data_IF_961182915367
#
_entry.id   IF_961182915367
#
_cell.length_a   1.000
_cell.length_b   1.000
_cell.length_c   1.000
_cell.angle_alpha   90.00
_cell.angle_beta   90.00
_cell.angle_gamma   90.00
#
_symmetry.space_group_name_H-M   'P 1'
#
loop_
_entity.id
_entity.type
_entity.pdbx_description
1 polymer ?
#
# COMPACT_ATOMS: atom_id res chain seq x y z
N UNK A 1 16.06 -6.45 -3.82
CA UNK A 1 14.56 -5.81 -3.65
C UNK A 1 14.23 -4.78 -3.23
N UNK A 2 13.18 -4.31 -3.61
CA UNK A 2 12.56 -2.82 -2.87
C UNK A 2 10.90 -3.28 -3.06
N UNK A 3 10.38 -2.64 -2.00
CA UNK A 3 8.72 -2.65 -1.69
C UNK A 3 8.20 -1.22 -2.15
N UNK A 4 7.31 -1.29 -2.77
CA UNK A 4 6.55 0.40 -2.95
C UNK A 4 5.45 0.03 -2.71
N UNK A 5 4.75 1.12 -1.65
CA UNK A 5 3.15 0.56 -1.42
C UNK A 5 2.67 1.71 -2.57
N UNK A 6 1.52 0.97 -2.63
CA UNK A 6 0.67 1.57 -3.65
C UNK A 6 -0.83 2.32 -2.67
N UNK A 7 -1.17 3.09 -2.43
CA UNK A 7 -1.98 3.99 -1.51
C UNK A 7 -3.17 3.99 -2.29
N UNK A 8 -4.57 3.79 -2.29
CA UNK A 8 -5.54 4.59 -2.68
C UNK A 8 -6.53 5.24 -1.31
N UNK A 9 -6.44 6.60 -1.68
CA UNK A 9 -6.94 7.37 -1.00
C UNK A 9 -8.24 8.22 -1.97
N UNK A 10 -8.86 9.14 -0.75
CA UNK A 10 -9.92 9.91 -1.07
C UNK A 10 -9.74 11.48 0.14
N UNK A 11 -9.51 12.55 -0.71
CA UNK A 11 -10.03 13.84 0.10
C UNK A 11 -9.11 13.72 1.39
N UNK A 12 -7.29 13.35 1.19
CA UNK A 12 -6.59 13.07 2.38
C UNK A 12 -5.23 14.50 2.19
N UNK A 13 -4.89 14.48 3.75
CA UNK A 13 -3.48 15.16 3.65
C UNK A 13 -2.38 14.25 3.10
N UNK A 14 -1.79 14.42 1.64
CA UNK A 14 -0.77 13.39 1.96
C UNK A 14 0.21 13.12 3.12
N UNK A 15 0.77 13.95 3.49
CA UNK A 15 2.06 13.79 4.49
C UNK A 15 1.24 13.18 6.17
N UNK A 16 0.12 13.72 6.28
CA UNK A 16 -1.08 13.64 7.67
C UNK A 16 -1.47 12.04 7.37
N UNK A 17 -1.54 11.28 6.23
CA UNK A 17 -1.97 10.19 6.00
C UNK A 17 -0.74 9.45 5.74
N UNK A 18 0.02 9.30 5.39
CA UNK A 18 1.41 8.57 5.55
C UNK A 18 2.20 8.53 7.28
N UNK A 19 1.87 9.23 7.92
CA UNK A 19 2.14 9.52 9.10
C UNK A 19 1.25 8.92 10.32
N UNK A 20 -0.20 8.82 9.68
CA UNK A 20 -1.39 8.23 10.44
C UNK A 20 -0.68 6.15 9.61
N UNK A 21 -0.61 6.42 8.45
CA UNK A 21 -0.34 4.67 8.39
C UNK A 21 0.90 3.94 8.76
N UNK A 22 1.71 5.04 9.35
CA UNK A 22 3.12 4.66 9.41
C UNK A 22 3.92 4.18 8.33
N UNK A 23 3.64 4.76 7.04
CA UNK A 23 4.43 3.96 5.91
C UNK A 23 6.23 4.09 6.39
N UNK A 24 6.52 3.26 5.94
CA UNK A 24 7.58 3.22 5.85
C UNK A 24 8.38 2.35 5.13
N UNK A 25 7.85 2.58 3.64
CA UNK A 25 8.76 2.39 2.51
C UNK A 25 8.44 3.55 1.55
N UNK A 26 8.88 3.51 0.34
CA UNK A 26 9.20 3.86 -0.95
C UNK A 26 7.32 3.79 -0.96
N UNK A 27 6.30 4.72 -1.56
CA UNK A 27 5.09 4.69 -1.78
C UNK A 27 4.25 5.52 -3.01
N UNK A 28 3.48 4.93 -3.45
CA UNK A 28 2.71 6.29 -4.37
C UNK A 28 1.42 5.87 -3.72
N UNK A 29 1.10 7.29 -3.20
CA UNK A 29 -1.03 7.80 -2.60
C UNK A 29 -1.23 8.16 -4.32
N UNK A 30 -2.27 7.94 -4.33
CA UNK A 30 -3.32 7.96 -5.42
C UNK A 30 -4.23 8.75 -4.15
N UNK A 31 -4.48 9.92 -4.73
CA UNK A 31 -5.21 10.87 -3.64
C UNK A 31 -6.68 11.76 -4.38
N UNK A 32 -7.70 11.11 -4.54
CA UNK A 32 -9.23 11.44 -5.31
C UNK A 32 -9.37 12.67 -4.43
N UNK A 33 -10.02 13.69 -5.16
CA UNK A 33 -10.04 14.60 -4.63
C UNK A 33 -10.51 15.56 -5.57
N UNK A 34 -10.00 16.97 -5.30
CA UNK A 34 -11.18 18.05 -6.40
C UNK A 34 -10.16 19.01 -7.22
N UNK A 35 -8.77 18.13 -7.15
CA UNK A 35 -7.99 18.70 -8.16
C UNK A 35 -7.11 17.91 -8.67
N UNK A 36 -6.40 18.12 -9.44
CA UNK A 36 -5.51 17.58 -10.25
C UNK A 36 -3.54 18.11 -9.53
N UNK A 37 -3.04 17.56 -9.12
CA UNK A 37 -1.64 17.76 -8.48
C UNK A 37 -0.60 16.81 -8.48
N UNK A 38 0.59 17.06 -8.02
CA UNK A 38 1.65 16.08 -7.68
C UNK A 38 2.64 16.65 -6.36
N UNK A 39 2.90 15.82 -5.50
CA UNK A 39 3.56 16.39 -4.69
C UNK A 39 4.36 15.07 -4.64
N UNK A 40 5.70 14.92 -3.69
CA UNK A 40 6.52 14.36 -3.41
C UNK A 40 7.47 14.55 -2.87
N UNK A 41 8.24 13.78 -1.77
CA UNK A 41 8.93 13.76 -0.88
C UNK A 41 9.55 12.58 -0.01
N UNK A 42 10.79 13.50 0.73
CA UNK A 42 11.60 11.69 0.76
C UNK A 42 12.75 12.17 2.17
N UNK A 43 12.12 11.05 2.91
CA UNK A 43 11.84 11.24 4.52
C UNK A 43 12.74 9.56 4.55
N UNK A 44 13.85 9.35 5.41
CA UNK A 44 14.39 8.48 5.82
C UNK A 44 14.97 7.72 4.78
N UNK A 45 15.23 8.18 3.73
CA UNK A 45 15.60 7.15 2.40
C UNK A 45 14.55 6.75 1.93
N UNK A 46 13.47 7.26 2.08
CA UNK A 46 12.33 6.73 1.15
C UNK A 46 12.07 7.92 0.79
N UNK A 47 11.25 7.36 -0.17
CA UNK A 47 10.16 8.46 -1.32
C UNK A 47 9.01 8.07 -1.16
N UNK A 48 8.29 9.16 -0.84
CA UNK A 48 6.80 9.45 -0.93
C UNK A 48 6.33 10.09 -2.13
N UNK A 49 5.59 9.49 -3.42
CA UNK A 49 4.95 10.49 -4.00
C UNK A 49 3.16 10.29 -3.95
N UNK A 50 2.50 11.79 -4.33
CA UNK A 50 1.46 11.67 -4.05
C UNK A 50 0.82 12.12 -5.23
N UNK A 51 -0.11 11.84 -6.21
CA UNK A 51 -1.07 11.78 -7.14
C UNK A 51 -2.32 12.39 -7.20
N UNK A 52 -2.84 13.58 -6.61
CA UNK A 52 -3.85 14.29 -7.02
C UNK A 52 -4.61 14.01 -8.10
N UNK A 53 -6.40 13.96 -8.10
CA UNK A 53 -6.89 13.19 -9.41
C UNK A 53 -8.18 13.48 -8.54
N UNK A 54 -9.32 14.17 -9.96
CA UNK A 54 -10.55 14.50 -9.86
C UNK A 54 -11.71 13.08 -9.87
N UNK A 55 -11.38 12.26 -10.77
CA UNK A 55 -11.52 11.17 -11.22
C UNK A 55 -11.70 10.46 -9.88
N UNK A 56 -13.08 9.85 -9.67
CA UNK A 56 -13.78 8.69 -8.37
C UNK A 56 -13.70 7.25 -9.07
N UNK A 57 -13.24 6.68 -8.41
CA UNK A 57 -13.25 4.98 -8.31
C UNK A 57 -12.11 4.33 -7.43
N UNK A 58 -12.35 3.15 -7.02
CA UNK A 58 -10.96 2.45 -6.39
C UNK A 58 -10.05 1.80 -7.42
N UNK A 59 -11.07 1.29 -7.89
CA UNK A 59 -10.48 0.18 -9.64
C UNK A 59 -8.92 1.42 -10.19
N UNK A 60 -9.88 2.81 -10.62
CA UNK A 60 -9.39 3.62 -11.21
C UNK A 60 -8.06 3.94 -10.45
N UNK A 61 -7.93 4.25 -9.24
CA UNK A 61 -6.75 4.54 -8.55
C UNK A 61 -5.89 3.88 -8.34
N UNK A 62 -6.49 2.40 -7.63
CA UNK A 62 -5.30 1.41 -7.95
C UNK A 62 -4.61 1.18 -9.39
N UNK A 63 -4.83 1.04 -10.51
CA UNK A 63 -4.60 1.21 -11.76
C UNK A 63 -3.52 1.86 -12.03
N UNK A 64 -3.88 3.21 -11.42
CA UNK A 64 -3.10 4.80 -11.69
C UNK A 64 -1.66 4.47 -10.48
N UNK A 65 -2.03 4.03 -9.47
CA UNK A 65 -0.98 3.97 -8.72
C UNK A 65 0.12 2.77 -9.02
N UNK A 66 -0.49 1.66 -9.84
CA UNK A 66 0.20 0.39 -10.44
C UNK A 66 1.24 1.26 -11.84
N UNK A 67 0.55 2.20 -12.31
CA UNK A 67 0.90 3.02 -13.51
C UNK A 67 2.16 3.64 -12.86
N UNK A 68 2.26 4.31 -11.80
CA UNK A 68 3.28 5.13 -11.81
C UNK A 68 4.57 4.23 -10.68
N UNK A 69 4.14 2.78 -10.57
CA UNK A 69 5.05 2.17 -9.89
C UNK A 69 6.52 2.23 -10.33
N UNK A 70 7.43 2.00 -9.61
CA UNK A 70 8.82 2.02 -9.89
C UNK A 70 9.39 0.42 -9.40
N UNK A 71 9.12 0.38 -8.30
CA UNK A 71 9.83 -0.85 -7.74
C UNK A 71 9.37 -2.45 -8.03
N UNK A 72 10.06 -3.69 -7.57
CA UNK A 72 10.10 -4.82 -8.27
C UNK A 72 8.68 -5.50 -7.27
N UNK A 73 8.63 -5.01 -6.30
CA UNK A 73 7.44 -5.45 -5.54
C UNK A 73 6.79 -4.26 -4.72
N UNK A 74 5.17 -4.31 -5.54
CA UNK A 74 4.42 -3.32 -4.76
C UNK A 74 3.27 -4.00 -3.75
N UNK A 75 2.67 -3.24 -2.89
CA UNK A 75 1.77 -3.82 -1.80
C UNK A 75 0.59 -2.73 -1.88
N UNK A 76 -0.41 -3.05 -2.32
CA UNK A 76 -1.85 -2.59 -2.18
C UNK A 76 -2.65 -2.16 -0.85
N UNK A 77 -3.06 -0.82 -0.80
CA UNK A 77 -3.22 -0.68 0.86
C UNK A 77 -4.64 0.24 0.81
N UNK A 78 -5.24 0.42 1.51
CA UNK A 78 -6.45 1.36 1.52
C UNK A 78 -6.31 2.05 2.77
N UNK A 79 -6.30 3.40 2.56
CA UNK A 79 -6.23 4.79 3.56
C UNK A 79 -6.18 4.37 5.23
N UNK A 80 -7.13 3.29 5.49
CA UNK A 80 -7.11 3.26 6.71
C UNK A 80 -6.50 1.61 7.12
N UNK A 81 -5.60 1.70 6.67
CA UNK A 81 -4.60 0.71 7.10
C UNK A 81 -3.58 1.58 7.80
N UNK A 82 -2.85 0.72 8.90
CA UNK A 82 -1.73 0.91 9.63
C UNK A 82 -0.88 0.21 9.76
N UNK A 83 0.12 0.24 9.03
CA UNK A 83 1.43 -1.08 8.94
C UNK A 83 1.97 -0.44 10.63
N UNK A 84 2.66 -1.89 10.36
CA UNK A 84 3.30 -2.46 11.56
C UNK A 84 4.37 -2.11 11.58
N UNK A 85 5.21 -2.20 12.51
CA UNK A 85 7.36 -1.81 12.14
C UNK A 85 7.48 -2.91 11.75
N UNK A 86 8.75 -2.66 10.58
CA UNK A 86 9.42 -4.07 9.58
C UNK A 86 8.52 -4.23 8.95
N UNK A 87 7.21 -3.98 8.50
CA UNK A 87 6.30 -4.54 7.71
C UNK A 87 7.28 -4.99 6.06
N UNK A 88 7.98 -3.95 5.38
CA UNK A 88 8.78 -4.01 4.06
C UNK A 88 9.47 -5.22 4.36
N UNK A 89 10.39 -5.23 5.47
CA UNK A 89 10.73 -6.79 5.85
C UNK A 89 10.13 -8.01 5.28
N UNK A 90 9.40 -7.78 6.34
CA UNK A 90 8.18 -9.24 6.19
C UNK A 90 7.60 -9.52 5.12
N UNK A 91 7.11 -8.25 4.34
CA UNK A 91 6.66 -8.55 2.41
C UNK A 91 7.98 -9.53 2.08
N UNK A 92 9.09 -8.79 2.24
CA UNK A 92 9.97 -8.70 0.95
C UNK A 92 10.31 -10.44 1.81
N UNK A 93 10.59 -10.70 2.71
CA UNK A 93 10.93 -12.39 3.36
C UNK A 93 10.17 -13.33 2.74
N UNK A 94 8.52 -12.51 2.41
CA UNK A 94 7.39 -13.61 2.03
C UNK A 94 7.77 -13.88 0.92
N UNK A 95 8.55 -13.23 -0.31
CA UNK A 95 8.43 -13.27 -1.56
C UNK A 95 9.93 -14.26 -1.63
N UNK A 96 10.59 -13.92 -0.96
CA UNK A 96 11.79 -14.78 -1.08
C UNK A 96 11.91 -16.23 -0.27
N UNK A 97 10.91 -16.50 0.46
CA UNK A 97 10.69 -17.90 0.97
C UNK A 97 9.45 -18.33 -0.39
N UNK A 98 8.92 -17.80 -1.19
CA UNK A 98 8.25 -17.74 -2.26
C UNK A 98 8.56 -17.79 -3.47
N UNK A 99 9.40 -18.06 -4.11
CA UNK A 99 9.94 -17.31 -5.61
C UNK A 99 8.97 -17.50 -6.81
N UNK A 100 8.50 -18.62 -6.98
CA UNK A 100 7.51 -18.90 -7.44
C UNK A 100 6.43 -17.78 -7.28
N UNK A 101 6.22 -17.49 -6.70
CA UNK A 101 4.55 -16.62 -6.32
C UNK A 101 4.69 -14.99 -7.26
N UNK A 102 3.63 -14.90 -7.84
CA UNK A 102 3.41 -14.19 -8.51
C UNK A 102 2.43 -13.28 -7.54
N UNK A 103 1.53 -13.50 -6.73
CA UNK A 103 0.95 -12.52 -5.90
C UNK A 103 1.06 -13.08 -4.30
N UNK A 104 1.15 -12.05 -3.10
CA UNK A 104 0.89 -13.15 -2.08
C UNK A 104 0.15 -11.76 -1.49
N UNK A 105 -0.91 -12.58 -0.67
CA UNK A 105 -1.92 -11.91 0.45
C UNK A 105 -1.75 -12.03 1.55
N UNK A 106 -2.13 -10.67 2.50
CA UNK A 106 -1.49 -10.79 3.61
C UNK A 106 -2.82 -10.34 4.45
N UNK A 107 -2.65 -11.21 5.61
CA UNK A 107 -3.72 -11.28 6.73
C UNK A 107 -3.31 -9.51 7.22
N UNK A 108 -4.51 -9.04 7.98
CA UNK A 108 -4.36 -7.81 8.92
C UNK A 108 -5.08 -7.97 10.13
N UNK A 109 -4.68 -7.61 11.01
CA UNK A 109 -5.25 -7.49 12.54
C UNK A 109 -6.30 -6.41 12.56
N UNK A 110 -7.74 -7.23 13.02
CA UNK A 110 -8.65 -5.84 12.90
C UNK A 110 -8.97 -6.00 14.61
N UNK A 111 -9.74 -4.98 14.89
CA UNK A 111 -9.98 -5.12 15.84
C UNK A 111 -11.04 -5.96 16.31
N UNK A 112 -11.27 -6.50 17.61
CA UNK A 112 -11.77 -7.91 18.05
C UNK A 112 -13.49 -7.35 17.64
N UNK A 113 -13.73 -6.81 17.78
CA UNK A 113 -15.75 -6.18 17.74
C UNK A 113 -15.82 -6.54 16.10
N UNK A 114 -14.99 -6.04 15.01
CA UNK A 114 -14.79 -6.23 14.21
C UNK A 114 -14.55 -7.52 13.60
N UNK A 115 -14.16 -8.57 13.77
CA UNK A 115 -13.81 -9.60 13.39
C UNK A 115 -14.74 -10.73 12.71
N UNK A 116 -15.00 -10.37 11.71
CA UNK A 116 -15.81 -11.09 11.03
C UNK A 116 -15.57 -12.36 10.32
N UNK A 117 -14.06 -12.82 10.46
CA UNK A 117 -13.68 -13.90 9.57
C UNK A 117 -12.11 -14.43 10.65
N UNK A 118 -11.40 -15.99 10.44
CA UNK A 118 -10.62 -15.76 11.27
C UNK A 118 -9.70 -16.35 9.96
N UNK A 119 -8.14 -15.73 10.63
CA UNK A 119 -7.01 -16.02 10.28
C UNK A 119 -6.73 -17.57 9.99
N UNK A 120 -6.33 -18.22 8.56
CA UNK A 120 -6.55 -19.71 7.88
C UNK A 120 -5.22 -19.84 8.49
N UNK A 121 -4.12 -18.96 8.40
CA UNK A 121 -2.62 -18.97 8.32
C UNK A 121 -1.86 -19.03 6.86
N UNK A 122 -1.30 -19.61 6.96
CA UNK A 122 -0.12 -19.66 5.66
C UNK A 122 -0.71 -20.61 4.52
N UNK A 123 -1.44 -20.48 3.41
CA UNK A 123 -1.63 -21.50 2.53
C UNK A 123 -1.29 -21.03 1.05
N UNK A 124 -0.78 -21.66 0.26
CA UNK A 124 -1.06 -22.00 -0.95
C UNK A 124 -2.16 -21.49 -2.09
N UNK A 125 -2.64 -20.60 -2.67
CA UNK A 125 -3.41 -20.98 -3.64
C UNK A 125 -3.31 -20.94 -5.25
N UNK A 126 -3.91 -22.03 -6.30
CA UNK A 126 -3.69 -22.09 -6.96
C UNK A 126 -5.19 -21.87 -8.19
N UNK A 127 -4.74 -21.69 -9.40
CA UNK A 127 -5.63 -21.26 -10.26
C UNK A 127 -5.88 -22.15 -10.74
#
# INVERSE_FOLDING_TARGET
MKLELLVSAVEKDPRSLAEAMKIASDAVIVNQCDHHGYTAWKENGREIRCFSMEERGVGLSRNTALLFAEEDIVLFSDEDIRFDEGYEKKVLEAFLKNPDADVITFNFRVDERRATYHNAGERRIRW
#
